data_IF_615074312365
#
_entry.id   IF_615074312365
#
_cell.length_a   1.000
_cell.length_b   1.000
_cell.length_c   1.000
_cell.angle_alpha   90.00
_cell.angle_beta   90.00
_cell.angle_gamma   90.00
#
_symmetry.space_group_name_H-M   'P 1'
#
loop_
_entity.id
_entity.type
_entity.pdbx_description
1 polymer ?
#
# COMPACT_ATOMS: atom_id res chain seq x y z
N UNK A 1 37.37 43.70 9.63
CA UNK A 1 37.17 42.55 9.68
C UNK A 1 35.70 42.33 8.61
N UNK A 2 36.35 41.47 7.56
CA UNK A 2 35.60 41.16 6.46
C UNK A 2 35.11 39.66 7.07
N UNK A 3 33.29 39.74 6.84
CA UNK A 3 32.61 38.63 8.03
C UNK A 3 32.22 37.94 6.79
N UNK A 4 32.80 36.21 7.14
CA UNK A 4 33.14 35.34 6.22
C UNK A 4 31.66 34.79 5.77
N UNK A 5 31.31 35.19 4.22
CA UNK A 5 29.73 35.41 4.29
C UNK A 5 29.54 33.74 3.41
N UNK A 6 31.24 33.06 2.85
CA UNK A 6 31.29 31.53 2.57
C UNK A 6 30.78 30.34 3.36
N UNK A 7 30.95 30.80 4.52
CA UNK A 7 30.87 29.38 5.49
C UNK A 7 29.75 29.14 6.07
N UNK A 8 28.43 28.56 6.47
CA UNK A 8 27.49 28.37 6.72
C UNK A 8 28.24 27.72 8.01
N UNK A 9 29.14 27.26 8.92
CA UNK A 9 29.93 27.49 10.25
C UNK A 9 31.11 27.99 10.11
N UNK A 10 31.52 29.59 11.21
CA UNK A 10 32.14 30.24 11.33
C UNK A 10 33.47 28.47 12.00
N UNK A 11 34.88 29.18 11.23
CA UNK A 11 35.92 28.09 12.21
C UNK A 11 35.68 28.15 14.09
N UNK A 12 36.02 27.00 14.74
CA UNK A 12 35.80 27.30 15.99
C UNK A 12 36.95 28.25 16.28
N UNK A 13 37.89 28.19 15.65
CA UNK A 13 38.82 28.81 15.89
C UNK A 13 38.67 31.06 15.54
N UNK A 14 37.51 31.38 15.22
CA UNK A 14 37.17 32.56 15.39
C UNK A 14 35.95 32.98 16.39
N UNK A 15 35.48 32.18 17.18
CA UNK A 15 34.28 32.06 17.99
C UNK A 15 33.99 30.78 18.79
N UNK A 16 33.75 31.03 19.87
CA UNK A 16 33.33 29.66 20.62
C UNK A 16 31.83 29.39 20.15
N UNK A 17 31.24 28.32 19.93
CA UNK A 17 30.39 27.71 19.41
C UNK A 17 29.11 28.48 20.33
N UNK A 18 29.28 28.52 21.59
CA UNK A 18 28.61 29.31 22.54
C UNK A 18 27.86 30.76 22.18
N UNK A 19 29.01 31.56 22.00
CA UNK A 19 29.02 32.83 21.19
C UNK A 19 28.69 33.28 19.42
N UNK A 20 28.95 32.43 19.18
CA UNK A 20 27.77 32.23 17.23
C UNK A 20 27.08 32.38 17.50
N UNK A 21 25.97 33.30 16.60
CA UNK A 21 24.89 33.18 16.76
C UNK A 21 24.80 33.20 14.82
N UNK A 22 23.56 32.72 14.83
CA UNK A 22 23.23 32.08 13.64
C UNK A 22 21.94 32.87 13.09
N UNK A 23 21.73 33.33 12.23
CA UNK A 23 20.47 34.35 11.37
C UNK A 23 20.51 35.81 12.08
N UNK A 24 20.30 35.38 13.47
CA UNK A 24 18.97 35.87 14.61
C UNK A 24 20.28 36.18 15.87
N UNK A 25 20.58 37.68 16.52
CA UNK A 25 21.07 38.12 17.46
C UNK A 25 20.68 37.12 19.13
N UNK A 26 19.52 36.54 19.08
CA UNK A 26 19.33 35.50 20.60
C UNK A 26 19.14 34.22 19.67
N UNK A 27 19.38 33.39 19.19
CA UNK A 27 19.67 32.24 18.64
C UNK A 27 21.10 31.78 18.72
N UNK A 28 21.79 30.93 19.90
CA UNK A 28 22.92 30.43 20.08
C UNK A 28 22.86 29.24 19.22
N UNK A 29 24.44 29.08 18.34
CA UNK A 29 24.68 27.75 17.78
C UNK A 29 24.48 26.35 18.04
N UNK A 30 24.87 26.81 19.80
CA UNK A 30 24.65 25.28 20.58
C UNK A 30 23.09 24.43 20.24
N UNK A 31 22.12 26.03 21.10
CA UNK A 31 20.68 25.72 20.96
C UNK A 31 20.42 25.23 19.74
N UNK A 32 20.63 25.48 18.15
CA UNK A 32 20.45 25.08 17.49
C UNK A 32 20.92 23.60 17.07
N UNK A 33 22.01 23.00 17.37
CA UNK A 33 22.47 21.69 17.32
C UNK A 33 21.95 20.60 18.38
N UNK A 34 21.52 21.27 19.43
CA UNK A 34 20.21 20.74 20.08
C UNK A 34 19.34 20.54 20.25
N UNK A 35 18.94 21.70 19.39
CA UNK A 35 17.13 21.36 18.52
C UNK A 35 17.16 20.80 17.45
N UNK A 36 18.33 20.43 16.54
CA UNK A 36 17.95 19.36 15.33
C UNK A 36 18.46 17.92 15.39
N UNK A 37 19.25 17.94 16.72
CA UNK A 37 19.75 16.59 17.44
C UNK A 37 18.20 15.99 17.80
N UNK A 38 17.33 17.04 18.97
CA UNK A 38 15.85 16.14 19.53
C UNK A 38 15.47 16.51 17.91
N UNK A 39 14.90 16.91 17.16
CA UNK A 39 13.94 16.67 16.29
C UNK A 39 14.59 15.39 14.93
N UNK A 40 15.71 15.69 14.67
CA UNK A 40 16.12 14.85 13.92
C UNK A 40 16.48 13.66 14.72
N UNK A 41 16.55 13.14 16.06
CA UNK A 41 16.26 12.02 16.72
C UNK A 41 14.93 11.66 17.12
N UNK A 42 14.15 11.76 17.38
CA UNK A 42 13.00 11.59 17.36
C UNK A 42 12.07 11.32 16.25
N UNK A 43 12.51 11.95 15.38
CA UNK A 43 11.85 11.47 13.86
C UNK A 43 12.46 10.30 13.59
N UNK A 44 14.13 9.81 13.69
CA UNK A 44 14.34 8.61 13.37
C UNK A 44 13.86 7.29 14.50
N UNK A 45 13.75 7.86 16.04
CA UNK A 45 13.58 6.89 16.75
C UNK A 45 11.85 6.74 16.50
N UNK A 46 10.84 7.55 16.01
CA UNK A 46 9.89 7.17 15.45
C UNK A 46 9.59 6.41 14.37
N UNK A 47 10.21 6.65 13.71
CA UNK A 47 10.51 6.26 12.04
C UNK A 47 11.02 4.22 12.52
N UNK A 48 11.75 4.41 13.10
CA UNK A 48 12.34 2.84 14.05
C UNK A 48 11.53 2.35 14.72
N UNK A 49 10.81 2.98 15.85
CA UNK A 49 9.91 2.38 16.24
C UNK A 49 8.94 1.91 16.05
N UNK A 50 8.05 2.70 14.94
CA UNK A 50 7.15 2.62 13.82
C UNK A 50 7.40 1.05 12.95
N UNK A 51 8.58 1.21 12.42
CA UNK A 51 8.90 0.56 11.34
C UNK A 51 9.30 -1.05 12.28
N UNK A 52 10.04 -0.81 13.24
CA UNK A 52 10.17 -2.58 13.80
C UNK A 52 8.76 -2.70 14.88
N UNK A 53 8.07 -2.12 14.98
CA UNK A 53 6.89 -2.83 15.73
C UNK A 53 6.09 -2.89 14.72
N UNK A 54 5.56 -2.34 14.00
CA UNK A 54 4.21 -2.51 12.81
C UNK A 54 4.95 -3.43 11.60
N UNK A 55 6.37 -3.09 11.58
CA UNK A 55 6.59 -3.81 10.42
C UNK A 55 6.96 -5.62 10.27
N UNK A 56 8.08 -5.81 12.04
CA UNK A 56 8.58 -6.97 12.09
C UNK A 56 7.84 -8.05 12.63
N UNK A 57 6.18 -7.17 13.04
CA UNK A 57 5.08 -8.20 13.25
C UNK A 57 4.59 -8.97 11.84
N UNK A 58 4.80 -7.99 10.50
CA UNK A 58 4.05 -8.39 9.62
C UNK A 58 5.01 -9.62 8.36
N UNK A 59 6.42 -9.30 9.12
CA UNK A 59 7.86 -10.46 8.65
C UNK A 59 7.55 -11.85 8.98
N UNK A 60 7.04 -12.04 10.10
CA UNK A 60 6.18 -13.80 10.26
C UNK A 60 5.11 -14.44 9.83
N UNK A 61 4.53 -13.79 9.11
CA UNK A 61 2.97 -13.94 8.44
C UNK A 61 4.06 -14.16 7.04
N UNK A 62 3.98 -15.25 5.95
CA UNK A 62 4.40 -14.90 4.81
C UNK A 62 3.05 -14.65 4.67
N UNK A 63 2.98 -13.10 3.42
CA UNK A 63 1.47 -13.05 3.02
C UNK A 63 0.89 -13.56 2.08
N UNK A 64 2.18 -14.01 0.91
CA UNK A 64 2.21 -14.83 0.36
C UNK A 64 1.37 -16.72 0.02
N UNK A 65 1.65 -16.67 1.56
CA UNK A 65 1.13 -18.26 1.68
C UNK A 65 -0.63 -18.36 2.24
N UNK A 66 -1.20 -17.02 2.88
CA UNK A 66 -2.52 -17.12 3.25
C UNK A 66 -3.08 -16.24 1.98
N UNK A 67 -2.56 -15.99 0.94
CA UNK A 67 -3.21 -14.97 -0.26
C UNK A 67 -3.51 -16.20 -1.07
N UNK A 68 -1.98 -17.54 -1.47
CA UNK A 68 -2.69 -18.09 -1.85
C UNK A 68 -3.18 -19.24 -1.72
N UNK A 69 -3.74 -19.58 -0.07
CA UNK A 69 -4.27 -20.49 0.32
C UNK A 69 -5.92 -19.55 0.32
N UNK A 70 -6.43 -18.42 -0.15
CA UNK A 70 -7.29 -17.64 -0.01
C UNK A 70 -7.64 -17.91 -1.65
N UNK A 71 -6.82 -17.68 -2.53
CA UNK A 71 -6.97 -17.87 -3.95
C UNK A 71 -7.71 -19.39 -4.18
N UNK A 72 -6.77 -20.14 -3.46
CA UNK A 72 -7.23 -21.58 -3.80
C UNK A 72 -8.83 -21.71 -3.38
N UNK A 73 -9.35 -20.95 -2.43
CA UNK A 73 -10.88 -21.36 -1.79
C UNK A 73 -11.67 -20.79 -2.37
N UNK A 74 -11.28 -19.16 -3.08
CA UNK A 74 -12.47 -18.73 -3.97
C UNK A 74 -11.96 -19.38 -5.18
N UNK A 75 -11.46 -20.11 -6.05
CA UNK A 75 -11.81 -20.98 -6.69
C UNK A 75 -12.60 -22.10 -6.61
N UNK A 76 -12.46 -22.65 -5.50
CA UNK A 76 -13.18 -23.87 -4.85
C UNK A 76 -14.02 -23.53 -5.17
N UNK A 77 -14.71 -22.58 -4.35
CA UNK A 77 -16.10 -21.75 -4.10
C UNK A 77 -16.44 -21.51 -6.02
N UNK A 78 -15.80 -21.14 -6.82
CA UNK A 78 -16.01 -20.59 -8.58
C UNK A 78 -16.39 -21.87 -9.18
N UNK A 79 -15.71 -22.81 -8.98
CA UNK A 79 -16.10 -24.00 -9.45
C UNK A 79 -17.06 -24.69 -9.10
N UNK A 80 -17.64 -24.75 -7.80
CA UNK A 80 -18.95 -25.62 -7.06
C UNK A 80 -20.06 -24.47 -7.44
N UNK A 81 -19.57 -23.34 -7.43
CA UNK A 81 -20.93 -22.63 -8.20
C UNK A 81 -21.39 -23.05 -10.27
N UNK A 82 -20.60 -22.75 -10.70
CA UNK A 82 -20.02 -23.13 -11.82
C UNK A 82 -20.50 -24.32 -12.57
N UNK A 83 -20.45 -25.35 -11.73
CA UNK A 83 -20.95 -26.43 -11.66
C UNK A 83 -22.62 -26.51 -11.30
N UNK A 84 -23.16 -26.02 -10.38
CA UNK A 84 -24.84 -26.04 -9.98
C UNK A 84 -25.14 -25.43 -11.16
N UNK A 85 -24.29 -24.23 -11.52
CA UNK A 85 -24.82 -23.64 -13.07
C UNK A 85 -25.08 -24.49 -14.52
N UNK A 86 -24.22 -25.28 -14.38
CA UNK A 86 -24.17 -25.99 -15.39
C UNK A 86 -25.14 -27.56 -15.42
N UNK A 87 -24.86 -27.40 -14.02
CA UNK A 87 -26.23 -28.77 -14.01
C UNK A 87 -27.70 -28.14 -14.24
N UNK A 88 -27.79 -26.71 -13.59
CA UNK A 88 -29.36 -26.48 -13.57
C UNK A 88 -29.41 -26.07 -15.09
N UNK A 89 -28.54 -25.80 -16.00
CA UNK A 89 -28.63 -25.71 -17.11
C UNK A 89 -28.97 -26.96 -17.85
N UNK A 90 -28.02 -28.01 -17.78
CA UNK A 90 -28.11 -29.23 -18.64
C UNK A 90 -29.58 -29.81 -18.01
N UNK A 91 -29.99 -30.01 -16.95
CA UNK A 91 -31.81 -29.74 -17.00
C UNK A 91 -32.58 -29.18 -17.92
N UNK A 92 -32.56 -27.81 -17.50
CA UNK A 92 -33.26 -27.13 -18.12
C UNK A 92 -33.41 -27.18 -19.95
N UNK A 93 -31.92 -27.76 -20.22
CA UNK A 93 -31.90 -27.48 -21.94
C UNK A 93 -32.34 -29.57 -22.21
N UNK A 94 -32.37 -30.42 -21.64
CA UNK A 94 -32.99 -31.75 -21.33
C UNK A 94 -34.24 -31.48 -21.52
N UNK A 95 -35.40 -30.84 -20.55
CA UNK A 95 -36.80 -30.72 -20.33
C UNK A 95 -37.02 -29.98 -21.57
N UNK A 96 -36.37 -28.71 -22.51
CA UNK A 96 -36.35 -27.96 -23.24
C UNK A 96 -36.43 -28.80 -24.48
N UNK A 97 -35.10 -30.33 -24.66
CA UNK A 97 -35.76 -30.74 -25.18
C UNK A 97 -36.90 -31.97 -25.81
N UNK A 98 -36.92 -32.53 -24.17
CA UNK A 98 -38.28 -33.35 -23.85
C UNK A 98 -40.15 -32.73 -24.46
N UNK A 99 -40.29 -31.40 -24.20
CA UNK A 99 -41.27 -30.78 -25.01
C UNK A 99 -40.98 -30.21 -25.81
N UNK A 100 -39.70 -30.87 -26.99
CA UNK A 100 -39.91 -29.93 -27.55
C UNK A 100 -39.58 -28.31 -28.33
N UNK A 101 -39.65 -27.67 -26.84
CA UNK A 101 -39.40 -26.19 -26.97
C UNK A 101 -38.00 -26.16 -27.25
N UNK A 102 -36.96 -26.53 -27.97
CA UNK A 102 -35.93 -26.27 -28.52
C UNK A 102 -35.80 -25.91 -30.10
N UNK A 103 -36.13 -24.29 -30.02
CA UNK A 103 -36.48 -23.71 -31.47
C UNK A 103 -35.86 -24.87 -32.58
N UNK A 104 -36.45 -26.11 -33.14
CA UNK A 104 -36.33 -25.60 -34.57
C UNK A 104 -37.04 -24.30 -35.09
N UNK A 105 -36.30 -23.78 -35.72
CA UNK A 105 -36.47 -22.21 -36.25
C UNK A 105 -37.93 -22.07 -35.82
N UNK A 106 -37.88 -20.57 -35.09
CA UNK A 106 -38.82 -19.90 -34.79
C UNK A 106 -39.99 -19.47 -36.04
N UNK A 107 -41.45 -19.85 -36.40
CA UNK A 107 -41.41 -19.63 -37.75
C UNK A 107 -42.20 -18.58 -37.75
N UNK A 108 -41.77 -17.93 -36.92
CA UNK A 108 -42.59 -15.74 -36.73
C UNK A 108 -40.80 -15.36 -37.12
N UNK A 109 -39.85 -16.03 -37.38
CA UNK A 109 -38.90 -14.90 -37.35
C UNK A 109 -38.69 -14.58 -38.98
N UNK A 110 -39.48 -15.27 -39.83
CA UNK A 110 -39.91 -14.74 -41.42
C UNK A 110 -40.65 -13.49 -41.54
N UNK A 111 -40.68 -12.68 -40.64
CA UNK A 111 -41.48 -11.09 -41.62
C UNK A 111 -40.73 -10.34 -40.65
N UNK A 112 -40.09 -10.16 -40.39
CA UNK A 112 -39.23 -8.87 -40.22
C UNK A 112 -38.26 -9.09 -41.49
N UNK A 113 -38.32 -8.26 -42.73
CA UNK A 113 -37.84 -7.70 -43.43
C UNK A 113 -38.96 -7.40 -45.15
#
# INVERSE_FOLDING_TARGET
>A
MEYPVRRILPPADLCELRSARWGVCWVNFEALIIAMSVVGGTLLIMLGVCCCCCCCKKKSKKPDKDDERAAREREKRRVRQEERRAEMKSRHDEIRRKYGLFKEENPYAKFEN
#
